data_IF_184043846361
#
_entry.id   IF_184043846361
#
_cell.length_a   1.000
_cell.length_b   1.000
_cell.length_c   1.000
_cell.angle_alpha   90.00
_cell.angle_beta   90.00
_cell.angle_gamma   90.00
#
_symmetry.space_group_name_H-M   'P 1'
#
loop_
_entity.id
_entity.type
_entity.pdbx_description
1 polymer ?
#
# COMPACT_ATOMS: atom_id res chain seq x y z
N UNK A 1 46.43 -9.19 -22.91
CA UNK A 1 48.21 -9.48 -22.84
C UNK A 1 47.34 -11.28 -22.66
N UNK A 2 47.18 -11.96 -23.90
CA UNK A 2 47.65 -13.49 -23.55
C UNK A 2 46.46 -14.28 -23.48
N UNK A 3 46.31 -14.73 -24.24
CA UNK A 3 45.65 -16.01 -25.03
C UNK A 3 46.83 -17.12 -24.25
N UNK A 4 46.38 -18.32 -23.08
CA UNK A 4 47.09 -19.40 -23.52
C UNK A 4 46.20 -20.82 -23.10
N UNK A 5 45.51 -21.32 -24.30
CA UNK A 5 45.17 -22.35 -24.38
C UNK A 5 46.60 -23.81 -24.74
N UNK A 6 46.49 -24.86 -23.82
CA UNK A 6 46.92 -26.15 -24.46
C UNK A 6 47.15 -26.83 -23.48
N UNK A 7 46.46 -28.19 -23.05
CA UNK A 7 46.66 -29.03 -23.26
C UNK A 7 47.45 -29.70 -22.55
N UNK A 8 47.71 -31.26 -21.86
CA UNK A 8 47.97 -32.53 -21.78
C UNK A 8 48.33 -33.30 -20.06
N UNK A 9 47.36 -33.96 -19.91
CA UNK A 9 47.80 -35.04 -18.94
C UNK A 9 46.43 -36.25 -18.74
N UNK A 10 46.55 -37.01 -19.74
CA UNK A 10 45.89 -38.68 -19.89
C UNK A 10 46.95 -38.88 -18.81
N UNK A 11 45.97 -39.48 -17.63
CA UNK A 11 46.09 -41.16 -17.06
C UNK A 11 44.64 -41.87 -16.64
N UNK A 12 44.34 -42.61 -17.25
CA UNK A 12 44.13 -44.11 -17.12
C UNK A 12 44.03 -44.55 -15.88
N UNK A 13 42.93 -45.41 -15.80
CA UNK A 13 42.28 -46.27 -15.03
C UNK A 13 41.42 -45.91 -13.47
N UNK A 14 40.37 -45.96 -13.78
CA UNK A 14 39.22 -46.91 -12.57
C UNK A 14 38.07 -46.99 -13.73
N UNK A 15 37.71 -48.14 -14.35
CA UNK A 15 36.59 -48.44 -15.12
C UNK A 15 36.04 -49.29 -13.69
N UNK A 16 35.18 -48.57 -12.62
CA UNK A 16 34.65 -49.02 -12.17
C UNK A 16 33.03 -49.74 -12.60
N UNK A 17 33.26 -50.76 -12.82
CA UNK A 17 31.95 -51.96 -13.63
C UNK A 17 31.03 -51.57 -11.79
N UNK A 18 29.88 -51.29 -12.19
CA UNK A 18 28.50 -51.33 -11.51
C UNK A 18 28.23 -52.82 -11.30
N UNK A 19 28.66 -52.91 -10.25
CA UNK A 19 27.96 -54.51 -10.05
C UNK A 19 26.57 -54.74 -9.53
N UNK A 20 25.91 -55.82 -10.88
CA UNK A 20 24.62 -55.78 -11.00
C UNK A 20 24.69 -56.59 -10.22
N UNK A 21 24.27 -56.77 -8.61
CA UNK A 21 23.71 -57.59 -7.90
C UNK A 21 22.48 -57.69 -8.14
N UNK A 22 21.68 -58.74 -8.98
CA UNK A 22 20.87 -59.53 -9.44
C UNK A 22 20.68 -60.23 -8.42
N UNK A 23 19.84 -59.49 -7.57
CA UNK A 23 19.35 -59.97 -6.42
C UNK A 23 17.55 -60.61 -7.43
N UNK A 24 18.11 -62.05 -7.37
CA UNK A 24 16.63 -62.90 -8.01
C UNK A 24 15.61 -62.39 -6.97
N UNK A 25 14.76 -62.29 -7.23
CA UNK A 25 13.40 -62.15 -6.34
C UNK A 25 12.91 -63.28 -6.35
N UNK A 26 13.45 -64.35 -5.05
CA UNK A 26 12.39 -65.74 -4.79
C UNK A 26 11.26 -65.69 -5.16
N UNK A 27 10.89 -66.25 -6.21
CA UNK A 27 9.39 -66.77 -6.48
C UNK A 27 8.69 -67.31 -5.16
N UNK A 28 8.20 -66.69 -4.25
CA UNK A 28 7.65 -66.84 -3.25
C UNK A 28 6.13 -66.59 -4.27
N UNK A 29 5.62 -68.14 -4.01
CA UNK A 29 3.78 -67.61 -4.80
C UNK A 29 3.35 -67.01 -4.03
N UNK A 30 3.59 -65.66 -3.52
CA UNK A 30 1.85 -64.89 -2.24
C UNK A 30 0.89 -64.80 -3.64
N UNK A 31 0.33 -66.23 -3.04
CA UNK A 31 -1.02 -66.22 -3.45
C UNK A 31 -1.43 -65.00 -2.55
N UNK A 32 -1.64 -63.64 -3.40
CA UNK A 32 -2.88 -63.07 -3.06
C UNK A 32 -3.53 -63.34 -2.47
N UNK A 33 -4.24 -63.98 -1.00
CA UNK A 33 -5.28 -63.81 -0.37
C UNK A 33 -5.69 -62.26 -0.78
N UNK A 34 -6.80 -62.33 -1.52
CA UNK A 34 -7.18 -61.45 -1.83
C UNK A 34 -8.37 -61.51 -0.41
N UNK A 35 -7.78 -60.49 0.57
CA UNK A 35 -8.71 -60.80 1.91
C UNK A 35 -9.67 -59.20 1.19
N UNK A 36 -11.02 -59.88 0.29
CA UNK A 36 -12.22 -59.51 0.34
C UNK A 36 -12.91 -59.36 1.44
N UNK A 37 -13.05 -57.89 2.34
CA UNK A 37 -13.89 -57.65 3.48
C UNK A 37 -14.96 -58.25 3.09
N UNK A 38 -15.90 -59.28 4.10
CA UNK A 38 -16.91 -59.60 3.79
C UNK A 38 -17.93 -58.76 3.88
N UNK A 39 -17.94 -57.82 2.82
CA UNK A 39 -19.03 -56.96 3.09
C UNK A 39 -20.75 -57.39 2.31
N UNK A 40 -21.42 -57.32 3.44
CA UNK A 40 -23.13 -57.90 3.33
C UNK A 40 -23.53 -58.23 1.90
N UNK A 41 -23.99 -59.50 1.33
CA UNK A 41 -24.53 -59.68 -0.13
C UNK A 41 -25.34 -58.97 -0.52
N UNK A 42 -26.43 -58.46 0.33
CA UNK A 42 -27.27 -57.56 0.38
C UNK A 42 -26.53 -56.17 -0.19
N UNK A 43 -25.67 -55.52 0.26
CA UNK A 43 -25.36 -54.19 0.11
C UNK A 43 -24.57 -54.10 -1.34
N UNK A 44 -24.01 -55.08 -1.47
CA UNK A 44 -23.14 -55.26 -2.71
C UNK A 44 -24.25 -55.26 -3.62
N UNK A 45 -25.04 -55.92 -3.93
CA UNK A 45 -26.53 -56.28 -4.72
C UNK A 45 -27.21 -54.90 -5.12
N UNK A 46 -27.30 -54.26 -3.88
CA UNK A 46 -28.24 -52.75 -3.50
C UNK A 46 -27.45 -51.96 -4.93
N UNK A 47 -25.41 -51.73 -4.53
CA UNK A 47 -25.32 -51.08 -5.12
C UNK A 47 -24.74 -51.49 -6.35
N UNK A 48 -25.21 -52.73 -6.74
CA UNK A 48 -25.48 -53.11 -8.97
C UNK A 48 -26.41 -52.29 -8.92
N UNK A 49 -27.27 -52.73 -8.67
CA UNK A 49 -28.89 -51.84 -8.83
C UNK A 49 -28.63 -50.71 -8.73
N UNK A 50 -28.28 -49.85 -8.27
CA UNK A 50 -28.47 -48.42 -8.00
C UNK A 50 -27.40 -48.04 -9.23
N UNK A 51 -25.98 -48.66 -9.51
CA UNK A 51 -25.18 -48.20 -10.53
C UNK A 51 -26.45 -48.18 -11.73
N UNK A 52 -27.33 -48.69 -12.26
CA UNK A 52 -28.10 -48.98 -13.28
C UNK A 52 -28.73 -47.51 -13.25
N UNK A 53 -28.43 -47.16 -14.66
CA UNK A 53 -29.65 -45.86 -15.37
C UNK A 53 -31.03 -45.73 -14.66
N UNK A 54 -31.78 -44.96 -14.08
CA UNK A 54 -32.92 -44.89 -13.77
C UNK A 54 -33.51 -45.13 -12.82
N UNK A 55 -34.54 -44.00 -12.24
CA UNK A 55 -34.97 -43.08 -11.23
C UNK A 55 -35.92 -43.69 -10.41
N UNK A 56 -36.09 -45.28 -10.93
CA UNK A 56 -37.42 -45.85 -10.28
C UNK A 56 -36.65 -47.17 -10.25
N UNK A 57 -37.24 -47.68 -8.97
CA UNK A 57 -36.63 -49.34 -8.69
C UNK A 57 -37.35 -50.45 -9.63
N UNK A 58 -38.53 -50.24 -10.12
CA UNK A 58 -39.08 -50.62 -11.21
C UNK A 58 -38.33 -50.86 -12.43
N UNK A 59 -37.52 -49.51 -13.01
CA UNK A 59 -37.08 -49.69 -14.16
C UNK A 59 -35.85 -50.14 -14.00
N UNK A 60 -34.98 -50.15 -12.63
CA UNK A 60 -33.53 -51.11 -12.02
C UNK A 60 -34.04 -51.86 -12.41
N UNK A 61 -34.70 -52.84 -11.61
CA UNK A 61 -35.36 -54.16 -11.68
C UNK A 61 -35.66 -54.71 -13.41
N UNK A 62 -36.32 -54.14 -13.87
CA UNK A 62 -36.86 -53.78 -15.41
C UNK A 62 -35.76 -54.43 -16.20
N UNK A 63 -34.69 -53.83 -15.82
CA UNK A 63 -33.21 -53.77 -16.84
C UNK A 63 -32.67 -55.09 -16.37
N UNK A 64 -32.37 -55.23 -15.26
CA UNK A 64 -31.95 -56.75 -14.53
C UNK A 64 -32.59 -57.71 -15.47
N UNK A 65 -34.06 -58.17 -15.00
CA UNK A 65 -35.00 -58.96 -15.48
C UNK A 65 -34.97 -59.42 -16.89
N UNK A 66 -35.15 -58.12 -17.80
CA UNK A 66 -34.88 -58.11 -19.38
C UNK A 66 -33.70 -58.64 -19.27
N UNK A 67 -32.57 -58.06 -19.22
CA UNK A 67 -31.41 -58.46 -20.10
C UNK A 67 -31.21 -60.33 -19.43
N UNK A 68 -31.43 -60.53 -18.05
CA UNK A 68 -31.42 -62.01 -17.73
C UNK A 68 -32.51 -62.73 -18.77
N UNK A 69 -33.57 -62.15 -19.05
CA UNK A 69 -34.46 -63.23 -19.59
C UNK A 69 -34.35 -63.12 -21.40
N UNK A 70 -33.68 -61.94 -21.52
CA UNK A 70 -33.18 -62.42 -23.05
C UNK A 70 -32.09 -63.00 -23.34
N UNK A 71 -30.97 -62.99 -21.80
CA UNK A 71 -29.68 -63.96 -22.12
C UNK A 71 -30.52 -65.63 -22.41
N UNK A 72 -30.96 -65.79 -21.45
CA UNK A 72 -31.55 -67.20 -21.10
C UNK A 72 -32.44 -67.45 -22.56
N UNK A 73 -32.97 -66.23 -23.11
CA UNK A 73 -34.30 -67.18 -24.07
C UNK A 73 -33.18 -66.92 -25.89
N UNK A 74 -32.02 -66.27 -25.61
CA UNK A 74 -31.22 -66.47 -26.33
C UNK A 74 -30.62 -67.74 -26.63
N UNK A 75 -30.17 -68.19 -24.98
CA UNK A 75 -29.26 -69.61 -25.27
C UNK A 75 -30.13 -71.03 -24.99
N UNK A 76 -31.58 -70.27 -24.76
CA UNK A 76 -32.70 -71.60 -24.71
C UNK A 76 -33.17 -72.07 -26.05
N UNK A 77 -33.41 -70.94 -27.16
CA UNK A 77 -33.59 -71.10 -28.10
C UNK A 77 -32.93 -71.41 -29.02
N UNK A 78 -31.43 -71.32 -28.61
CA UNK A 78 -30.35 -71.31 -29.38
C UNK A 78 -30.40 -70.46 -31.00
N UNK A 79 -30.70 -69.25 -30.33
CA UNK A 79 -30.52 -68.11 -31.51
C UNK A 79 -29.14 -67.74 -31.36
N UNK A 80 -28.17 -67.53 -30.39
CA UNK A 80 -26.91 -67.76 -30.17
C UNK A 80 -26.16 -68.95 -29.92
N UNK A 81 -25.26 -69.39 -30.88
CA UNK A 81 -24.54 -70.37 -30.72
C UNK A 81 -22.76 -69.65 -30.65
N UNK A 82 -22.61 -71.01 -29.34
CA UNK A 82 -21.07 -70.64 -29.12
C UNK A 82 -20.33 -70.83 -30.16
N UNK A 83 -19.39 -69.99 -31.01
CA UNK A 83 -18.39 -70.32 -32.11
C UNK A 83 -17.57 -69.51 -31.46
N UNK A 84 -16.28 -69.93 -32.40
CA UNK A 84 -14.61 -69.16 -32.73
C UNK A 84 -14.96 -67.76 -32.45
N UNK A 85 -16.31 -67.18 -33.21
CA UNK A 85 -16.34 -65.76 -33.06
C UNK A 85 -16.26 -64.93 -31.58
N UNK A 86 -17.28 -66.10 -30.98
CA UNK A 86 -17.51 -65.61 -29.61
C UNK A 86 -16.09 -65.02 -28.48
N UNK A 87 -15.13 -65.67 -28.61
CA UNK A 87 -13.61 -65.54 -28.26
C UNK A 87 -13.30 -64.29 -28.95
N UNK A 88 -13.23 -64.22 -29.82
CA UNK A 88 -12.87 -62.81 -30.33
C UNK A 88 -13.73 -61.64 -30.14
N UNK A 89 -15.29 -61.63 -30.00
CA UNK A 89 -16.05 -60.97 -29.73
C UNK A 89 -15.48 -60.30 -27.96
N UNK A 90 -15.48 -61.50 -26.79
CA UNK A 90 -15.34 -61.25 -26.00
C UNK A 90 -13.64 -60.80 -25.53
N UNK A 91 -12.61 -60.81 -26.10
CA UNK A 91 -11.37 -60.42 -26.20
C UNK A 91 -11.88 -59.32 -27.10
N UNK A 92 -12.12 -58.74 -27.70
CA UNK A 92 -12.16 -57.54 -28.54
C UNK A 92 -13.07 -56.14 -27.85
N UNK A 93 -14.07 -56.98 -26.83
CA UNK A 93 -14.85 -56.21 -26.01
C UNK A 93 -14.01 -56.07 -24.38
N UNK A 94 -13.20 -56.78 -24.25
CA UNK A 94 -12.44 -56.21 -23.04
C UNK A 94 -11.20 -55.71 -23.42
N UNK A 95 -10.45 -55.93 -24.52
CA UNK A 95 -9.90 -54.75 -25.35
C UNK A 95 -10.04 -53.48 -25.02
N UNK A 96 -10.98 -53.19 -25.29
CA UNK A 96 -11.93 -51.92 -25.71
C UNK A 96 -11.99 -51.27 -24.27
N UNK A 97 -13.06 -52.23 -23.53
CA UNK A 97 -13.24 -51.77 -22.21
C UNK A 97 -11.65 -51.35 -21.65
N UNK A 98 -10.50 -51.84 -21.64
CA UNK A 98 -9.62 -51.66 -20.70
C UNK A 98 -9.08 -50.26 -21.79
N UNK A 99 -9.07 -50.03 -22.77
CA UNK A 99 -8.84 -48.98 -23.78
C UNK A 99 -9.50 -48.05 -23.71
N UNK A 100 -10.78 -47.77 -23.51
CA UNK A 100 -11.74 -46.73 -22.98
C UNK A 100 -11.78 -46.46 -21.72
N UNK A 101 -11.30 -47.29 -20.47
CA UNK A 101 -10.92 -47.27 -19.81
C UNK A 101 -9.48 -45.68 -19.04
N UNK A 102 -8.31 -46.25 -19.65
CA UNK A 102 -7.06 -45.69 -20.16
C UNK A 102 -7.37 -44.38 -20.56
N UNK A 103 -7.84 -44.44 -21.69
CA UNK A 103 -8.15 -43.46 -22.86
C UNK A 103 -8.85 -42.05 -22.23
N UNK A 104 -10.26 -42.26 -21.71
CA UNK A 104 -11.01 -41.37 -20.97
C UNK A 104 -10.59 -40.38 -20.15
N UNK A 105 -9.53 -40.37 -19.44
CA UNK A 105 -8.80 -39.36 -18.07
C UNK A 105 -8.25 -38.89 -19.07
N UNK A 106 -7.17 -39.30 -19.64
CA UNK A 106 -6.50 -37.96 -20.93
C UNK A 106 -6.94 -36.90 -21.55
N UNK A 107 -8.40 -37.70 -22.19
CA UNK A 107 -9.15 -37.07 -23.40
C UNK A 107 -9.77 -36.30 -22.42
N UNK A 108 -10.25 -36.69 -21.34
CA UNK A 108 -11.28 -35.43 -20.26
C UNK A 108 -10.35 -33.99 -19.61
N UNK A 109 -9.27 -34.70 -19.38
CA UNK A 109 -8.25 -33.80 -18.81
C UNK A 109 -7.44 -32.74 -19.84
N UNK A 110 -7.51 -32.97 -21.59
CA UNK A 110 -6.88 -32.53 -22.49
C UNK A 110 -8.35 -31.57 -22.52
N UNK A 111 -9.46 -31.96 -22.63
CA UNK A 111 -10.83 -30.79 -23.08
C UNK A 111 -11.07 -30.14 -22.37
N UNK A 112 -10.65 -30.32 -20.75
CA UNK A 112 -11.12 -29.23 -19.47
C UNK A 112 -9.78 -28.16 -20.06
N UNK A 113 -8.89 -28.81 -20.23
CA UNK A 113 -7.25 -27.66 -20.31
C UNK A 113 -7.45 -26.90 -21.79
N UNK A 114 -8.41 -27.23 -22.93
CA UNK A 114 -8.65 -26.55 -23.45
C UNK A 114 -9.64 -25.29 -23.48
N UNK A 115 -10.32 -25.83 -22.94
CA UNK A 115 -11.78 -25.09 -22.72
C UNK A 115 -11.58 -24.14 -21.15
N UNK A 116 -10.40 -24.19 -20.48
CA UNK A 116 -9.96 -23.52 -19.41
C UNK A 116 -9.06 -22.79 -19.53
N UNK A 117 -8.29 -22.72 -20.63
CA UNK A 117 -7.58 -21.84 -21.18
C UNK A 117 -8.09 -20.45 -22.27
N UNK A 118 -8.96 -21.17 -23.22
CA UNK A 118 -10.47 -20.29 -23.77
C UNK A 118 -10.90 -19.54 -22.66
N UNK A 119 -11.35 -20.13 -21.82
CA UNK A 119 -12.33 -19.22 -20.79
C UNK A 119 -11.18 -18.73 -20.24
N UNK A 120 -9.96 -18.54 -19.70
CA UNK A 120 -9.28 -17.53 -19.09
C UNK A 120 -8.90 -16.77 -20.02
N UNK A 121 -8.39 -16.70 -21.35
CA UNK A 121 -8.13 -15.58 -22.09
C UNK A 121 -9.23 -15.14 -22.25
N UNK A 122 -10.42 -15.11 -22.85
CA UNK A 122 -11.43 -14.23 -22.98
C UNK A 122 -12.03 -13.68 -21.40
N UNK A 123 -11.88 -14.31 -20.48
CA UNK A 123 -12.07 -13.38 -19.22
C UNK A 123 -10.37 -12.25 -18.89
N UNK A 124 -9.75 -12.61 -19.17
CA UNK A 124 -8.49 -11.65 -18.99
C UNK A 124 -8.92 -10.82 -20.32
N UNK A 125 -9.16 -10.95 -21.59
CA UNK A 125 -9.75 -9.79 -22.09
C UNK A 125 -10.44 -9.20 -21.95
N UNK A 126 -11.55 -9.45 -21.28
CA UNK A 126 -12.71 -8.42 -20.65
C UNK A 126 -12.40 -7.51 -19.64
N UNK A 127 -11.47 -7.79 -19.09
CA UNK A 127 -10.71 -7.44 -17.62
C UNK A 127 -9.72 -6.16 -18.07
N UNK A 128 -9.12 -6.62 -18.89
CA UNK A 128 -7.49 -5.76 -19.65
C UNK A 128 -8.58 -4.80 -20.45
N UNK A 129 -10.19 -5.12 -21.17
CA UNK A 129 -10.66 -4.08 -21.64
C UNK A 129 -11.42 -3.17 -20.48
N UNK A 130 -11.86 -3.41 -19.45
CA UNK A 130 -12.50 -2.34 -18.94
C UNK A 130 -11.40 -1.73 -18.50
N UNK A 131 -10.28 -2.75 -17.99
CA UNK A 131 -8.98 -1.86 -17.36
C UNK A 131 -8.77 -0.65 -18.01
N UNK A 132 -8.30 -0.91 -19.50
CA UNK A 132 -7.91 0.09 -20.68
C UNK A 132 -8.96 1.25 -20.80
N UNK A 133 -10.40 1.07 -20.99
CA UNK A 133 -11.69 2.02 -20.94
C UNK A 133 -11.48 2.64 -19.70
N UNK A 134 -11.28 2.61 -18.42
CA UNK A 134 -11.15 3.16 -17.45
C UNK A 134 -9.86 3.93 -17.14
N UNK A 135 -8.90 3.18 -17.31
CA UNK A 135 -7.44 3.90 -17.50
C UNK A 135 -7.99 5.75 -18.46
N UNK A 136 -8.36 5.67 -19.46
CA UNK A 136 -8.91 6.47 -20.66
C UNK A 136 -9.58 7.16 -19.97
N UNK A 137 -10.77 6.53 -19.41
CA UNK A 137 -11.65 7.59 -18.73
C UNK A 137 -11.17 8.39 -17.41
N UNK A 138 -10.15 7.96 -16.46
CA UNK A 138 -9.69 8.85 -15.95
C UNK A 138 -8.22 10.08 -16.26
N UNK A 139 -8.19 9.45 -17.24
CA UNK A 139 -6.87 10.51 -17.80
C UNK A 139 -7.88 11.06 -18.60
N UNK A 140 -8.88 11.33 -19.43
CA UNK A 140 -9.84 12.23 -19.55
C UNK A 140 -10.37 12.96 -18.74
N UNK A 141 -10.62 12.54 -17.76
CA UNK A 141 -11.35 12.95 -16.50
C UNK A 141 -10.01 14.12 -15.83
N UNK A 142 -9.29 13.70 -15.86
CA UNK A 142 -8.10 14.64 -15.37
C UNK A 142 -7.70 15.90 -16.53
N UNK A 143 -7.63 16.23 -17.81
CA UNK A 143 -7.95 17.04 -18.72
C UNK A 143 -9.24 17.88 -19.03
N UNK A 144 -10.34 17.61 -17.91
CA UNK A 144 -11.34 18.34 -17.99
C UNK A 144 -10.90 19.56 -16.74
N UNK A 145 -10.51 19.00 -15.46
CA UNK A 145 -9.72 20.12 -14.30
C UNK A 145 -8.85 20.72 -14.33
N UNK A 146 -8.27 20.58 -15.99
CA UNK A 146 -7.14 21.24 -16.43
C UNK A 146 -7.55 23.17 -16.52
N UNK A 147 -8.95 22.98 -17.09
CA UNK A 147 -9.32 24.15 -17.62
C UNK A 147 -9.38 24.81 -16.09
N UNK A 148 -9.89 24.40 -15.54
CA UNK A 148 -10.46 25.39 -14.15
C UNK A 148 -9.20 25.26 -13.26
N UNK A 149 -8.28 24.73 -13.39
CA UNK A 149 -6.84 24.47 -12.51
C UNK A 149 -6.31 25.94 -13.30
N UNK A 150 -6.21 25.76 -14.75
CA UNK A 150 -5.20 27.05 -15.62
C UNK A 150 -5.97 28.50 -15.20
N UNK A 151 -7.47 28.75 -15.22
CA UNK A 151 -8.05 29.76 -14.48
C UNK A 151 -7.67 29.92 -13.02
N UNK A 152 -7.69 29.17 -12.62
CA UNK A 152 -7.40 29.74 -10.76
C UNK A 152 -5.83 29.83 -10.51
N UNK A 153 -5.11 29.66 -11.28
CA UNK A 153 -3.77 29.68 -11.07
C UNK A 153 -3.38 31.31 -11.92
N UNK A 154 -4.04 32.25 -13.25
CA UNK A 154 -4.10 33.64 -13.86
C UNK A 154 -4.97 33.73 -12.68
N UNK A 155 -6.01 33.18 -11.52
CA UNK A 155 -6.46 34.38 -10.58
C UNK A 155 -5.53 34.58 -9.51
N UNK A 156 -4.80 33.64 -8.80
CA UNK A 156 -3.78 33.69 -8.00
C UNK A 156 -2.90 34.34 -8.62
N UNK A 157 -2.20 34.42 -9.57
CA UNK A 157 -1.26 35.48 -10.38
C UNK A 157 -1.47 36.96 -10.11
N UNK A 158 -2.93 37.17 -10.40
CA UNK A 158 -3.54 38.84 -10.91
C UNK A 158 -3.64 39.01 -8.82
N UNK A 159 -4.30 38.20 -8.23
CA UNK A 159 -4.71 38.51 -7.01
C UNK A 159 -3.42 38.72 -6.34
N UNK A 160 -1.81 38.02 -6.06
CA UNK A 160 -0.59 37.78 -5.84
C UNK A 160 -0.46 39.62 -6.34
N UNK A 161 -0.17 39.49 -7.58
CA UNK A 161 0.19 40.97 -7.95
C UNK A 161 -0.55 42.17 -7.14
N UNK A 162 -1.72 42.30 -6.80
CA UNK A 162 -2.57 42.87 -6.30
C UNK A 162 -2.33 43.43 -4.65
N UNK A 163 -1.97 42.36 -3.90
CA UNK A 163 -1.56 42.15 -2.62
C UNK A 163 -0.24 42.62 -2.50
N UNK A 164 0.56 42.25 -3.25
CA UNK A 164 2.01 43.28 -3.32
C UNK A 164 2.07 44.51 -3.85
N UNK A 165 1.25 44.75 -4.63
CA UNK A 165 1.01 46.23 -5.05
C UNK A 165 0.52 47.08 -3.47
N UNK A 166 -0.54 46.49 -3.12
CA UNK A 166 -1.38 47.16 -1.97
C UNK A 166 -0.34 47.15 -0.50
N UNK A 167 0.58 46.14 -0.44
CA UNK A 167 1.51 45.76 0.53
C UNK A 167 2.71 46.86 0.49
N UNK A 168 3.57 46.52 -0.69
CA UNK A 168 4.16 47.73 -0.90
C UNK A 168 3.72 49.34 -0.54
N UNK A 169 2.45 49.76 -0.96
CA UNK A 169 1.81 50.96 -0.46
C UNK A 169 2.09 51.38 0.75
N UNK A 170 1.17 50.66 1.83
CA UNK A 170 1.20 50.31 3.04
C UNK A 170 2.89 50.40 3.73
N UNK A 171 3.80 49.77 3.07
CA UNK A 171 4.99 49.87 3.60
C UNK A 171 5.49 50.95 3.60
N UNK A 172 5.21 51.61 2.47
CA UNK A 172 6.26 53.14 2.19
C UNK A 172 5.31 54.01 2.90
N UNK A 173 3.94 53.60 3.62
CA UNK A 173 2.78 54.62 4.21
C UNK A 173 3.97 54.70 5.56
N UNK A 174 4.24 53.35 5.95
CA UNK A 174 4.93 53.36 7.30
C UNK A 174 6.20 53.31 7.30
N UNK A 175 6.87 53.59 6.51
CA UNK A 175 8.48 53.95 6.41
C UNK A 175 8.44 55.54 6.57
N UNK A 176 7.92 56.21 5.94
CA UNK A 176 7.34 57.46 5.91
C UNK A 176 6.70 58.22 7.47
N UNK A 177 5.93 57.55 7.62
CA UNK A 177 5.29 57.57 9.39
C UNK A 177 6.25 57.44 10.28
N UNK A 178 7.57 56.47 9.86
CA UNK A 178 8.55 55.83 10.58
C UNK A 178 9.53 56.90 10.47
N UNK A 179 9.87 57.65 9.68
CA UNK A 179 10.91 58.21 9.25
C UNK A 179 10.95 59.67 10.07
N UNK A 180 9.16 60.30 10.20
CA UNK A 180 8.79 61.37 10.27
C UNK A 180 8.81 61.28 12.08
N UNK A 181 8.56 60.74 12.70
CA UNK A 181 8.40 59.96 14.04
C UNK A 181 9.95 59.88 14.91
N UNK A 182 10.72 59.26 13.73
CA UNK A 182 12.35 59.30 14.54
C UNK A 182 13.00 60.95 14.36
N UNK A 183 12.33 61.53 13.44
CA UNK A 183 13.27 62.91 13.43
C UNK A 183 12.34 63.79 14.65
N UNK A 184 11.06 64.02 14.74
CA UNK A 184 10.55 64.35 15.98
C UNK A 184 10.58 63.93 17.30
N UNK A 185 11.30 62.49 17.58
CA UNK A 185 11.21 61.73 18.83
C UNK A 185 13.31 62.23 18.66
N UNK A 186 13.88 62.98 17.88
CA UNK A 186 15.50 63.13 18.43
C UNK A 186 14.84 64.87 18.24
N UNK A 187 14.11 65.58 17.38
CA UNK A 187 13.82 67.22 17.95
C UNK A 187 13.36 67.21 19.48
N UNK A 188 12.45 65.93 20.13
CA UNK A 188 12.04 66.13 21.46
C UNK A 188 13.13 65.67 22.29
N UNK A 189 14.13 65.13 21.97
CA UNK A 189 15.07 64.54 23.00
C UNK A 189 16.22 65.46 23.00
N UNK A 190 16.64 66.02 21.64
CA UNK A 190 17.14 67.42 21.89
C UNK A 190 17.15 68.74 22.99
N UNK A 191 15.50 68.94 22.81
CA UNK A 191 14.72 70.27 23.42
C UNK A 191 15.15 69.56 24.85
N UNK A 192 14.39 68.09 25.40
CA UNK A 192 14.83 67.96 26.49
C UNK A 192 16.61 68.03 27.24
N UNK A 193 16.91 67.84 26.09
CA UNK A 193 19.04 68.13 26.45
C UNK A 193 19.17 69.13 27.10
N UNK A 194 18.48 70.06 25.44
CA UNK A 194 18.91 71.61 26.08
C UNK A 194 17.79 72.51 27.77
N UNK A 195 17.08 71.67 27.72
CA UNK A 195 16.02 72.42 28.89
C UNK A 195 16.96 71.91 29.90
N UNK A 196 17.37 70.48 30.32
CA UNK A 196 18.08 70.04 31.17
C UNK A 196 19.37 70.63 31.43
N UNK A 197 20.14 71.11 30.58
CA UNK A 197 21.57 72.06 30.48
C UNK A 197 20.78 73.15 31.10
N UNK A 198 20.06 73.90 30.39
CA UNK A 198 20.05 75.62 30.94
C UNK A 198 19.28 75.23 32.01
N UNK A 199 19.13 73.89 32.79
CA UNK A 199 18.55 73.82 33.93
C UNK A 199 19.59 73.82 35.15
N UNK A 200 20.73 73.02 34.65
CA UNK A 200 21.93 72.60 35.52
C UNK A 200 22.66 73.87 35.19
N UNK A 201 23.02 75.00 33.95
CA UNK A 201 23.22 75.81 34.05
C UNK A 201 22.91 77.49 34.96
N UNK A 202 21.47 77.07 35.28
CA UNK A 202 21.10 77.98 35.65
C UNK A 202 21.16 77.77 37.55
N UNK A 203 20.98 76.44 37.96
CA UNK A 203 21.58 75.89 39.05
C UNK A 203 22.65 76.43 39.32
N UNK A 204 23.35 75.95 38.37
CA UNK A 204 25.20 76.09 38.74
C UNK A 204 25.59 78.08 39.32
N UNK A 205 24.89 78.61 38.26
CA UNK A 205 24.90 79.97 38.76
C UNK A 205 24.64 80.98 39.63
N UNK A 206 23.41 80.39 40.32
CA UNK A 206 22.11 80.55 41.16
C UNK A 206 23.45 79.82 43.19
N UNK A 207 23.87 78.90 42.41
CA UNK A 207 24.96 77.88 43.43
C UNK A 207 25.96 79.38 43.97
N UNK A 208 26.67 79.38 42.55
CA UNK A 208 27.74 80.13 42.49
C UNK A 208 27.56 82.28 43.11
N UNK A 209 26.24 82.29 42.82
CA UNK A 209 25.71 84.00 43.28
C UNK A 209 25.35 83.80 44.70
N UNK A 210 24.77 83.05 44.87
CA UNK A 210 24.47 82.51 46.48
C UNK A 210 25.78 82.28 47.56
N UNK A 211 26.94 81.87 46.41
CA UNK A 211 27.89 81.41 47.39
C UNK A 211 28.65 83.17 47.29
N UNK A 212 28.75 83.50 46.78
CA UNK A 212 29.27 84.80 46.07
C UNK A 212 28.48 86.28 47.64
N UNK A 213 27.20 86.20 47.17
CA UNK A 213 26.27 86.91 47.74
C UNK A 213 26.59 86.19 49.42
N UNK A 214 26.77 85.32 49.86
CA UNK A 214 27.51 84.37 51.08
C UNK A 214 29.05 85.21 52.13
N UNK A 215 29.44 85.43 50.94
CA UNK A 215 30.67 85.81 51.18
C UNK A 215 30.83 87.58 51.30
N UNK A 216 29.92 88.63 50.91
CA UNK A 216 29.57 89.88 51.43
C UNK A 216 29.41 89.91 52.59
N UNK A 217 29.85 90.68 53.32
CA UNK A 217 30.18 91.24 54.64
C UNK A 217 28.72 91.99 55.12
N UNK A 218 27.76 92.70 54.03
CA UNK A 218 26.53 93.40 54.00
C UNK A 218 25.46 91.96 54.81
N UNK A 219 25.34 91.20 53.85
CA UNK A 219 24.78 89.80 54.09
C UNK A 219 24.98 89.07 54.67
N UNK A 220 26.37 88.59 55.31
CA UNK A 220 26.42 88.22 56.63
C UNK A 220 25.60 88.93 57.98
N UNK A 221 26.23 90.27 57.87
CA UNK A 221 25.50 91.01 59.05
C UNK A 221 24.01 90.98 58.90
N UNK A 222 23.33 91.20 57.66
CA UNK A 222 21.90 90.85 57.98
C UNK A 222 21.04 89.72 58.14
N UNK A 223 22.08 88.88 57.87
CA UNK A 223 21.43 87.13 58.23
C UNK A 223 21.94 87.19 59.73
N UNK A 224 23.08 87.66 59.96
CA UNK A 224 23.30 87.97 61.34
C UNK A 224 22.06 88.81 62.36
N UNK A 225 21.78 89.62 62.09
CA UNK A 225 20.59 90.17 62.45
C UNK A 225 19.19 89.56 62.18
N UNK A 226 19.00 89.22 61.18
CA UNK A 226 17.89 88.02 61.03
C UNK A 226 17.44 87.03 62.02
N UNK A 227 19.16 86.49 62.23
CA UNK A 227 19.04 85.35 63.37
C UNK A 227 18.85 85.75 64.61
N UNK A 228 19.33 86.86 64.86
CA UNK A 228 19.17 87.29 66.34
C UNK A 228 17.30 87.92 66.38
N UNK A 229 17.03 88.50 65.85
CA UNK A 229 15.31 88.43 65.62
C UNK A 229 14.70 87.42 65.93
N UNK A 230 15.10 86.45 65.16
CA UNK A 230 14.18 85.17 64.92
C UNK A 230 14.33 84.26 66.78
N UNK A 231 15.99 84.45 67.23
CA UNK A 231 16.27 84.04 68.00
C UNK A 231 15.30 84.92 69.38
N UNK A 232 15.69 85.95 69.42
CA UNK A 232 14.93 86.84 70.43
C UNK A 232 13.07 86.47 69.97
N UNK A 233 12.21 86.07 68.93
CA UNK A 233 11.24 85.58 69.19
C UNK A 233 10.92 84.52 69.55
N UNK A 234 11.80 83.42 69.45
CA UNK A 234 11.56 81.84 70.04
C UNK A 234 11.85 82.53 71.50
N UNK A 235 12.87 83.40 71.72
CA UNK A 235 12.74 83.52 73.17
C UNK A 235 11.76 83.98 73.74
N UNK A 236 10.71 84.71 73.18
CA UNK A 236 9.84 85.07 73.57
C UNK A 236 8.65 84.37 73.55
N UNK A 237 8.66 83.22 72.79
CA UNK A 237 7.55 82.16 72.98
C UNK A 237 7.93 80.90 73.86
N UNK A 238 8.93 81.05 74.59
CA UNK A 238 9.19 80.18 75.42
C UNK A 238 8.88 80.76 76.55
#
# INVERSE_FOLDING_TARGET
MAFRLLTKGAAAAAVARPALTVSRPSLSSAAMRLYSTEQDPKQKANSIIESLPGNSIVSKTGYVTLATGLATYLISKEIYVFNEETLVLVSAGGFLAVLLKYLREPFNNMANDHIARIKSVLNQARDDHKSAVQERIDQVGQMKDLVDVTKSLFEISRETAKLEAEAFQLQQQVNVAHEVKATLDSWVRHEANVRESEQKQLAAYLIEKIQKDLQDPKVQQQILDQAVVDIQKLSKSS
#
